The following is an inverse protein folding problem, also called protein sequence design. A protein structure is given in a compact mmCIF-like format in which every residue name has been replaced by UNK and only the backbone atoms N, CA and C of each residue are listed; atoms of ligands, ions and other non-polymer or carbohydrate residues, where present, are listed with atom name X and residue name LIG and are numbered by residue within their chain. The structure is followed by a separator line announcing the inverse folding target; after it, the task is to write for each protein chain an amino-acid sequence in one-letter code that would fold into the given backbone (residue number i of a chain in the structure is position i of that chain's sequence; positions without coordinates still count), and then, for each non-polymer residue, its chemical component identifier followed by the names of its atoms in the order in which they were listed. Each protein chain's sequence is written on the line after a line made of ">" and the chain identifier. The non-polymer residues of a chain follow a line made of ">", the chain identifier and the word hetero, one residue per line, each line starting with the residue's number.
data_IF_625490233487
#
_entry.id   IF_625490233487
#
_cell.length_a   1.000
_cell.length_b   1.000
_cell.length_c   1.000
_cell.angle_alpha   90.00
_cell.angle_beta   90.00
_cell.angle_gamma   90.00
#
_symmetry.space_group_name_H-M   'P 1'
#
loop_
_entity.id
_entity.type
_entity.pdbx_description
1 polymer ?
#
# COMPACT_ATOMS: atom_id res chain seq x y z
N UNK A 1 -9.90 8.21 -1.62
CA UNK A 1 -9.03 6.67 -0.98
C UNK A 1 -9.69 5.62 -2.15
N UNK A 2 -8.57 4.96 -2.54
CA UNK A 2 -8.25 3.73 -3.56
C UNK A 2 -8.83 2.59 -3.26
N UNK A 3 -8.62 1.90 -2.26
CA UNK A 3 -8.79 0.59 -1.63
C UNK A 3 -8.71 0.27 -0.07
N UNK A 4 -9.32 -0.06 0.62
CA UNK A 4 -9.17 -0.73 1.90
C UNK A 4 -9.44 -2.27 2.15
N UNK A 5 -8.41 -2.57 2.88
CA UNK A 5 -8.65 -4.30 2.87
C UNK A 5 -8.35 -4.23 4.73
N UNK A 6 -9.09 -5.74 4.82
CA UNK A 6 -9.15 -5.85 6.13
C UNK A 6 -9.24 -4.79 7.24
N UNK A 7 -10.51 -3.55 7.06
CA UNK A 7 -10.39 -2.57 7.50
C UNK A 7 -12.30 -2.20 7.25
N UNK A 8 -13.09 -2.11 8.42
CA UNK A 8 -14.52 -1.68 8.47
C UNK A 8 -15.10 -0.20 8.55
N UNK A 9 -14.09 0.66 8.99
CA UNK A 9 -14.19 1.89 9.37
C UNK A 9 -13.85 2.79 7.71
N UNK A 10 -14.67 3.89 7.75
CA UNK A 10 -14.45 4.67 6.62
C UNK A 10 -13.80 6.15 6.95
N UNK A 11 -13.41 6.64 8.20
CA UNK A 11 -13.32 8.17 7.89
C UNK A 11 -11.60 7.72 8.42
N UNK A 12 -10.72 8.50 8.16
CA UNK A 12 -9.20 8.44 7.99
C UNK A 12 -8.89 8.60 9.32
N UNK A 13 -9.74 8.79 10.34
CA UNK A 13 -9.33 8.73 12.10
C UNK A 13 -9.53 7.01 12.58
N UNK A 14 -10.69 7.14 12.25
CA UNK A 14 -11.14 5.89 12.43
C UNK A 14 -10.74 4.42 12.37
N UNK A 15 -10.06 4.95 10.47
CA UNK A 15 -8.78 3.75 10.16
C UNK A 15 -7.93 3.67 10.50
N UNK A 16 -7.32 4.79 11.42
CA UNK A 16 -6.01 5.07 12.32
C UNK A 16 -6.55 4.23 13.57
N UNK A 17 -7.70 4.66 14.09
CA UNK A 17 -7.59 3.86 15.20
C UNK A 17 -7.71 2.69 15.62
N UNK A 18 -8.62 2.14 14.13
CA UNK A 18 -8.44 0.34 14.09
C UNK A 18 -7.30 -0.02 13.59
N UNK A 19 -6.53 0.43 12.76
CA UNK A 19 -5.55 -0.03 12.78
C UNK A 19 -4.49 -0.23 13.68
N UNK A 20 -4.34 0.53 14.55
CA UNK A 20 -3.55 0.95 15.48
C UNK A 20 -3.90 0.02 16.68
N UNK A 21 -5.10 -0.59 17.03
CA UNK A 21 -5.55 -1.70 17.49
C UNK A 21 -4.94 -3.04 17.26
N UNK A 22 -4.90 -3.41 16.05
CA UNK A 22 -4.11 -4.55 15.80
C UNK A 22 -2.74 -4.34 16.02
N UNK A 23 -1.94 -2.91 15.96
CA UNK A 23 -0.67 -2.95 15.82
C UNK A 23 -0.11 -2.84 17.31
N UNK A 24 -0.82 -3.11 18.23
CA UNK A 24 -0.80 -2.78 19.88
C UNK A 24 -0.93 -4.20 19.88
N UNK A 25 -1.10 -4.99 19.08
CA UNK A 25 -0.81 -6.38 19.77
C UNK A 25 0.44 -7.37 19.86
N UNK A 26 1.72 -6.52 18.99
CA UNK A 26 2.68 -6.58 19.51
C UNK A 26 3.69 -5.72 19.94
N UNK A 27 3.62 -5.08 21.24
CA UNK A 27 4.45 -4.15 21.92
C UNK A 27 6.20 -4.51 21.46
N UNK A 28 6.72 -5.74 20.88
CA UNK A 28 8.11 -5.74 20.54
C UNK A 28 8.15 -4.86 19.36
N UNK A 29 7.07 -4.87 18.59
CA UNK A 29 7.23 -3.91 16.79
C UNK A 29 6.88 -2.75 17.21
N UNK A 30 8.17 -2.28 17.10
CA UNK A 30 8.23 -0.44 17.30
C UNK A 30 7.89 0.77 16.07
N UNK A 31 7.82 -0.53 15.34
CA UNK A 31 7.66 0.35 13.64
C UNK A 31 6.28 -0.69 13.45
N UNK A 32 5.17 -0.33 13.46
CA UNK A 32 4.09 -0.88 13.46
C UNK A 32 3.37 -0.82 12.06
N UNK A 33 3.98 0.52 11.43
CA UNK A 33 3.27 0.78 10.14
C UNK A 33 4.50 0.59 9.30
N UNK A 34 3.75 -0.16 7.76
CA UNK A 34 4.92 -0.16 6.89
C UNK A 34 4.28 1.07 5.87
N UNK A 35 4.82 1.89 5.19
CA UNK A 35 4.17 3.05 3.85
C UNK A 35 5.38 2.79 2.78
N UNK A 36 4.46 2.98 2.04
CA UNK A 36 5.04 2.54 0.60
C UNK A 36 4.49 3.48 -0.32
N UNK A 37 5.07 4.26 -1.05
CA UNK A 37 4.67 5.23 -1.99
C UNK A 37 5.44 4.40 -3.43
N UNK A 38 4.10 4.64 -4.55
CA UNK A 38 4.26 3.77 -5.82
C UNK A 38 4.19 5.37 -6.75
N UNK A 39 5.51 6.24 -7.54
CA UNK A 39 5.02 7.09 -7.90
C UNK A 39 4.68 6.79 -9.44
N UNK A 40 3.51 7.60 -10.09
CA UNK A 40 3.69 7.46 -11.62
C UNK A 40 4.12 8.18 -12.43
N UNK A 41 4.96 7.76 -13.27
CA UNK A 41 5.03 8.67 -14.39
C UNK A 41 4.39 10.19 -15.13
N UNK A 42 5.10 11.22 -15.12
CA UNK A 42 3.91 12.19 -16.25
C UNK A 42 3.70 11.85 -16.83
N UNK A 43 4.46 11.02 -18.06
CA UNK A 43 3.51 10.78 -19.23
C UNK A 43 2.57 9.36 -19.18
N UNK A 44 2.11 9.14 -18.46
CA UNK A 44 1.62 7.79 -17.83
C UNK A 44 0.52 8.18 -17.39
N UNK A 45 0.54 9.61 -16.94
CA UNK A 45 -0.97 9.85 -16.12
C UNK A 45 -2.11 10.61 -16.84
N UNK A 46 -1.83 10.70 -17.79
CA UNK A 46 -2.92 10.82 -18.90
C UNK A 46 -3.59 9.96 -19.12
N UNK A 47 -3.20 8.65 -18.98
CA UNK A 47 -3.78 7.57 -19.77
C UNK A 47 -4.20 6.75 -18.57
N UNK A 48 -3.75 7.10 -17.06
CA UNK A 48 -3.92 5.90 -16.00
C UNK A 48 -5.23 6.82 -15.00
N UNK A 49 -6.80 5.88 -15.47
CA UNK A 49 -7.88 5.94 -14.84
C UNK A 49 -7.44 5.86 -13.31
N UNK A 50 -8.68 6.13 -11.92
CA UNK A 50 -8.52 5.45 -11.26
C UNK A 50 -9.35 4.37 -10.63
N UNK A 51 -9.95 3.59 -11.46
CA UNK A 51 -9.45 2.30 -11.78
C UNK A 51 -8.67 1.31 -12.07
N UNK A 52 -7.57 2.25 -12.83
CA UNK A 52 -6.49 1.27 -12.67
C UNK A 52 -5.31 1.57 -11.49
N UNK A 53 -5.53 2.67 -11.38
CA UNK A 53 -5.11 2.88 -9.95
C UNK A 53 -5.34 1.97 -8.72
N UNK A 54 -6.77 1.96 -9.19
CA UNK A 54 -6.83 0.68 -7.85
C UNK A 54 -6.38 -0.57 -7.91
N UNK A 55 -6.74 -0.87 -9.23
CA UNK A 55 -6.18 -1.99 -9.68
C UNK A 55 -4.55 -2.69 -9.45
N UNK A 56 -3.59 -1.36 -9.79
CA UNK A 56 -2.31 -1.37 -9.30
C UNK A 56 -2.13 -1.51 -7.95
N UNK A 57 -3.12 -0.58 -7.18
CA UNK A 57 -2.54 -1.12 -5.48
C UNK A 57 -3.33 -2.17 -5.42
N UNK A 58 -4.19 -3.04 -5.66
CA UNK A 58 -4.46 -4.14 -4.95
C UNK A 58 -3.52 -5.28 -5.49
N UNK A 59 -2.88 -5.30 -6.85
CA UNK A 59 -1.98 -6.08 -7.24
C UNK A 59 -0.70 -5.60 -6.25
N UNK A 60 -0.08 -4.90 -6.20
CA UNK A 60 0.84 -4.71 -5.65
C UNK A 60 1.17 -4.73 -4.18
N UNK A 61 -0.13 -5.10 -3.42
CA UNK A 61 -0.54 -5.34 -2.20
C UNK A 61 -0.82 -6.84 -2.04
N UNK A 62 -1.01 -7.24 -2.70
CA UNK A 62 -0.88 -9.04 -2.91
C UNK A 62 0.35 -9.42 -3.98
N UNK A 63 1.08 -8.86 -4.68
CA UNK A 63 2.63 -9.48 -4.76
C UNK A 63 3.24 -9.04 -3.33
N UNK A 64 3.13 -8.34 -2.82
CA UNK A 64 3.96 -8.16 -1.38
C UNK A 64 3.71 -9.10 0.20
N UNK A 65 2.26 -9.54 -0.13
CA UNK A 65 1.89 -10.40 0.45
C UNK A 65 1.80 -9.75 1.38
N UNK A 66 0.34 -8.90 1.64
CA UNK A 66 -0.11 -8.15 2.42
C UNK A 66 -1.43 -8.68 2.80
N UNK A 67 -1.88 -10.04 2.27
CA UNK A 67 -3.32 -10.44 1.95
C UNK A 67 -3.87 -10.59 3.48
N UNK A 68 -2.81 -10.73 4.95
CA UNK A 68 -3.46 -11.11 5.76
C UNK A 68 -3.08 -9.80 6.67
N UNK A 69 -2.97 -8.85 6.29
CA UNK A 69 -2.50 -7.43 7.32
C UNK A 69 -4.13 -6.48 6.91
N UNK A 70 -3.85 -5.56 7.56
CA UNK A 70 -4.82 -4.26 7.41
C UNK A 70 -4.15 -3.37 6.80
N UNK A 71 -4.77 -3.15 6.00
CA UNK A 71 -3.77 -1.94 4.49
C UNK A 71 -4.80 -0.40 4.04
N UNK A 72 -4.66 0.64 3.64
CA UNK A 72 -5.20 1.59 2.66
C UNK A 72 -4.23 1.60 1.60
N UNK A 73 -4.81 1.96 0.52
CA UNK A 73 -4.31 2.82 -0.86
C UNK A 73 -5.26 4.03 -0.09
N UNK A 74 -4.30 5.20 -1.00
CA UNK A 74 -4.71 6.17 -1.33
C UNK A 74 -3.88 6.72 -2.31
N UNK A 75 -4.51 7.62 -3.19
CA UNK A 75 -3.89 8.42 -4.16
C UNK A 75 -4.28 9.95 -3.73
N UNK A 76 -3.26 11.02 -4.24
CA UNK A 76 -3.33 12.39 -3.80
C UNK A 76 -2.46 12.92 -5.33
N UNK A 77 -2.80 14.37 -5.16
CA UNK A 77 -2.38 14.73 -6.76
C UNK A 77 -1.21 16.12 -5.46
N UNK A 78 -0.78 15.57 -4.38
CA UNK A 78 -0.01 16.79 -3.61
C UNK A 78 1.02 17.37 -4.15
N UNK A 79 1.75 16.60 -4.63
CA UNK A 79 2.98 17.36 -4.72
C UNK A 79 2.99 16.71 -6.78
N UNK A 80 4.17 17.22 -7.83
CA UNK A 80 4.08 17.19 -8.66
C UNK A 80 3.63 15.92 -9.79
N UNK A 81 3.55 14.73 -9.32
CA UNK A 81 3.21 13.72 -9.92
C UNK A 81 2.45 13.04 -9.12
N UNK A 82 1.61 12.25 -9.79
CA UNK A 82 0.36 11.53 -9.60
C UNK A 82 1.07 10.50 -8.90
N UNK A 83 0.91 9.79 -7.41
CA UNK A 83 1.43 8.28 -7.15
C UNK A 83 0.32 8.07 -5.91
N UNK A 84 0.54 6.80 -5.44
CA UNK A 84 -0.01 6.04 -4.13
C UNK A 84 0.28 5.63 -3.19
N UNK A 85 0.12 6.44 -2.15
CA UNK A 85 0.29 5.64 -0.61
C UNK A 85 -0.21 4.77 -0.67
N UNK A 86 0.17 3.56 -0.23
CA UNK A 86 0.02 2.19 0.33
C UNK A 86 0.09 2.01 2.25
N UNK A 87 -0.52 2.11 2.94
CA UNK A 87 -0.23 2.37 4.45
C UNK A 87 -1.01 1.01 5.05
N UNK A 88 0.46 0.16 5.42
CA UNK A 88 -0.19 -1.19 6.09
C UNK A 88 0.32 -1.21 7.60
N UNK A 89 -0.46 -2.59 8.22
CA UNK A 89 -0.15 -2.77 9.47
C UNK A 89 0.67 -3.97 9.46
N UNK A 90 2.06 -3.84 9.81
CA UNK A 90 2.91 -5.07 9.91
C UNK A 90 2.78 -5.88 10.79
N UNK A 91 1.79 -6.25 11.80
CA UNK A 91 1.11 -7.16 12.52
C UNK A 91 -0.19 -7.32 11.74
N UNK A 92 0.32 -8.47 11.30
CA UNK A 92 -1.19 -9.85 10.44
C UNK A 92 -2.28 -9.99 11.35
N UNK A 93 -3.28 -10.03 10.89
CA UNK A 93 -4.31 -10.87 11.51
C UNK A 93 -4.29 -11.74 12.28
N UNK A 94 -3.02 -12.91 11.87
CA UNK A 94 -2.85 -14.01 12.71
C UNK A 94 -1.36 -13.38 13.90
N UNK A 95 -1.45 -12.38 14.12
CA UNK A 95 -0.05 -11.83 14.88
C UNK A 95 1.29 -11.63 14.12
N UNK A 96 1.66 -12.80 13.19
CA UNK A 96 2.87 -12.64 12.38
C UNK A 96 3.13 -11.40 12.02
N UNK A 97 4.47 -10.85 12.55
CA UNK A 97 4.97 -9.85 11.88
C UNK A 97 5.65 -9.45 10.36
N UNK A 98 5.21 -8.63 9.67
CA UNK A 98 5.54 -8.17 8.38
C UNK A 98 7.50 -8.03 8.32
N UNK A 99 7.94 -9.35 7.36
CA UNK A 99 9.50 -8.95 7.67
C UNK A 99 9.40 -7.99 6.70
N UNK A 100 10.49 -7.31 6.53
CA UNK A 100 10.96 -5.91 6.71
C UNK A 100 12.18 -5.87 5.71
N UNK A 101 12.46 -7.09 5.57
CA UNK A 101 14.07 -7.14 5.25
C UNK A 101 13.84 -7.17 3.50
N UNK A 102 14.83 -6.09 3.10
CA UNK A 102 14.77 -5.87 1.33
C UNK A 102 13.75 -5.06 0.87
N UNK A 103 12.48 -4.91 1.97
CA UNK A 103 11.26 -4.65 1.47
C UNK A 103 11.28 -3.34 0.61
N UNK A 104 12.36 -2.15 0.45
CA UNK A 104 12.18 -1.02 -0.50
C UNK A 104 13.02 -2.05 -1.81
N UNK A 105 13.91 -2.79 -1.44
CA UNK A 105 14.18 -3.82 -3.18
C UNK A 105 13.01 -4.64 -3.80
N UNK A 106 12.09 -5.22 -2.69
CA UNK A 106 11.25 -6.25 -2.97
C UNK A 106 9.87 -4.96 -3.99
N UNK A 107 9.63 -3.99 -3.21
CA UNK A 107 8.77 -2.89 -3.34
C UNK A 107 8.79 -2.49 -5.12
N UNK A 108 10.70 -1.77 -4.96
CA UNK A 108 10.91 -1.77 -6.38
C UNK A 108 10.78 -2.92 -7.72
N UNK A 109 10.99 -3.47 -7.49
CA UNK A 109 10.39 -4.94 -8.09
C UNK A 109 9.63 -5.27 -8.66
N UNK A 110 8.44 -4.93 -8.06
CA UNK A 110 6.72 -5.52 -7.73
C UNK A 110 6.46 -3.96 -8.61
N UNK A 111 6.70 -2.77 -8.43
CA UNK A 111 6.16 -2.09 -8.82
C UNK A 111 7.33 -2.31 -10.87
N UNK A 112 8.49 -2.50 -10.89
CA UNK A 112 8.89 -2.67 -12.38
C UNK A 112 8.03 -4.01 -13.20
N UNK A 113 7.93 -5.08 -12.17
CA UNK A 113 7.03 -6.11 -13.28
C UNK A 113 5.40 -5.92 -13.22
N UNK A 114 4.66 -4.93 -12.23
CA UNK A 114 3.45 -4.46 -12.68
C UNK A 114 3.85 -3.25 -13.73
N UNK A 115 4.80 -2.34 -14.08
CA UNK A 115 5.00 -1.53 -15.41
C UNK A 115 4.95 -2.14 -16.89
N UNK A 116 6.07 -3.30 -16.31
CA UNK A 116 6.31 -3.95 -17.48
C UNK A 116 4.77 -4.72 -17.72
N UNK A 117 3.94 -4.99 -16.76
CA UNK A 117 3.00 -5.82 -17.31
C UNK A 117 1.81 -5.04 -17.76
N UNK A 118 2.30 -3.80 -17.63
CA UNK A 118 0.52 -2.92 -17.65
C UNK A 118 1.11 -2.20 -19.03
N UNK A 119 2.33 -2.39 -19.51
CA UNK A 119 3.02 -1.36 -20.37
C UNK A 119 3.27 0.28 -20.24
N UNK A 120 3.49 0.13 -18.48
CA UNK A 120 4.11 1.66 -18.28
C UNK A 120 5.23 1.75 -18.05
N UNK A 121 5.95 3.11 -18.06
CA UNK A 121 7.44 3.97 -17.68
C UNK A 121 7.48 3.08 -16.14
N UNK A 122 9.04 2.88 -15.97
CA UNK A 122 10.25 2.33 -15.03
C UNK A 122 10.59 3.53 -14.86
#
# INVERSE_FOLDING_TARGET
>A
ILALHNLCSETPKEIHEEMKLIGDYNSRCKNEFLRIEIGIAPQDEPQITFKTLNRLALLFAKQMGLDDHQWVAVTHKDTDNLHIHIIANRISLGEQVYDTTFVSNRAARVAEDLSHKYGLTI
#
